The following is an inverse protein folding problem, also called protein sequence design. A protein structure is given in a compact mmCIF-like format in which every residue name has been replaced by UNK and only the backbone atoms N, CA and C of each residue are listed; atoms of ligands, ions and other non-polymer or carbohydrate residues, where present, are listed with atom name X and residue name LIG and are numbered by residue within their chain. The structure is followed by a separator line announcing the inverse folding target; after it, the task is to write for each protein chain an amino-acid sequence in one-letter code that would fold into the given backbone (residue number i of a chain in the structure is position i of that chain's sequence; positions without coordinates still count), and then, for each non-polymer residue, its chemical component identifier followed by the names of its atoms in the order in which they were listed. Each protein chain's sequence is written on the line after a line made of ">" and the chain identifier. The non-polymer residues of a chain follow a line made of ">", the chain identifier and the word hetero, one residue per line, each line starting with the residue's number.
data_IF_484127899494
#
_entry.id   IF_484127899494
#
_cell.length_a   1.000
_cell.length_b   1.000
_cell.length_c   1.000
_cell.angle_alpha   90.00
_cell.angle_beta   90.00
_cell.angle_gamma   90.00
#
_symmetry.space_group_name_H-M   'P 1'
#
loop_
_entity.id
_entity.type
_entity.pdbx_description
1 polymer ?
#
# COMPACT_ATOMS: atom_id res chain seq x y z
N UNK A 1 14.84 17.46 -25.33
CA UNK A 1 14.47 16.53 -25.62
C UNK A 1 13.38 16.51 -25.57
N UNK A 2 12.05 16.53 -26.02
CA UNK A 2 10.57 16.63 -26.22
C UNK A 2 10.10 15.68 -25.07
N UNK A 3 9.37 16.03 -24.22
CA UNK A 3 8.38 15.01 -23.48
C UNK A 3 7.76 14.35 -23.88
N UNK A 4 7.82 12.87 -24.23
CA UNK A 4 7.20 12.10 -24.58
C UNK A 4 6.57 11.27 -23.89
N UNK A 5 5.31 11.20 -23.57
CA UNK A 5 4.36 10.39 -23.07
C UNK A 5 3.66 9.36 -23.85
N UNK A 6 4.14 8.29 -23.86
CA UNK A 6 3.64 7.45 -24.56
C UNK A 6 2.98 5.98 -24.05
N UNK A 7 1.39 6.01 -24.70
CA UNK A 7 0.88 5.04 -23.95
C UNK A 7 0.63 3.75 -24.70
N UNK A 8 1.22 2.72 -23.56
CA UNK A 8 1.07 1.62 -23.60
C UNK A 8 -0.02 0.29 -24.17
N UNK A 9 -0.64 0.58 -22.96
CA UNK A 9 -2.30 0.51 -22.67
C UNK A 9 -2.89 0.91 -21.90
N UNK A 10 -4.28 0.84 -22.13
CA UNK A 10 -5.69 1.65 -21.41
C UNK A 10 -6.34 1.09 -21.60
N UNK A 11 -7.24 0.88 -20.44
CA UNK A 11 -8.90 0.24 -20.27
C UNK A 11 -9.30 1.03 -19.27
N UNK A 12 -10.89 0.84 -19.50
CA UNK A 12 -11.91 1.48 -18.73
C UNK A 12 -12.59 -0.39 -18.06
N UNK A 13 -11.52 0.18 -16.53
CA UNK A 13 -11.94 -1.08 -15.34
C UNK A 13 -12.54 -0.61 -14.03
N UNK A 14 -13.90 -0.26 -13.79
CA UNK A 14 -14.52 -0.11 -12.11
C UNK A 14 -15.29 1.42 -12.30
N UNK A 15 -14.81 1.83 -13.40
CA UNK A 15 -15.32 3.06 -14.01
C UNK A 15 -14.00 3.95 -14.07
N UNK A 16 -13.06 3.68 -13.91
CA UNK A 16 -11.52 4.81 -14.24
C UNK A 16 -10.64 4.05 -15.19
N UNK A 17 -10.05 4.90 -15.50
CA UNK A 17 -9.21 4.94 -17.02
C UNK A 17 -7.87 4.25 -16.51
N UNK A 18 -7.56 3.20 -16.29
CA UNK A 18 -6.19 2.42 -16.02
C UNK A 18 -5.52 2.56 -17.47
N UNK A 19 -4.22 3.36 -16.81
CA UNK A 19 -3.21 3.45 -17.51
C UNK A 19 -1.87 2.80 -17.79
N UNK A 20 -0.74 2.26 -18.77
CA UNK A 20 0.69 2.12 -18.79
C UNK A 20 1.12 2.85 -19.83
N UNK A 21 1.72 3.98 -18.81
CA UNK A 21 2.46 5.40 -19.91
C UNK A 21 4.51 4.96 -19.48
N UNK A 22 4.64 4.81 -20.90
CA UNK A 22 6.17 5.22 -21.03
C UNK A 22 6.74 6.59 -20.83
N UNK A 23 7.40 7.27 -20.14
CA UNK A 23 7.50 8.82 -20.33
C UNK A 23 9.59 8.95 -19.58
N UNK A 24 9.54 10.24 -19.97
CA UNK A 24 11.10 10.67 -20.01
C UNK A 24 11.51 11.33 -18.85
N UNK A 25 10.19 11.84 -18.56
CA UNK A 25 10.44 12.77 -17.59
C UNK A 25 9.46 12.31 -16.23
N UNK A 26 9.64 12.02 -15.00
CA UNK A 26 8.56 11.73 -13.99
C UNK A 26 9.17 12.96 -12.55
N UNK A 27 8.46 13.41 -12.66
CA UNK A 27 8.44 14.90 -12.11
C UNK A 27 9.58 15.59 -11.86
N UNK A 28 10.60 16.06 -11.50
CA UNK A 28 11.80 16.79 -12.19
C UNK A 28 12.62 16.01 -12.39
N UNK A 29 12.42 14.32 -12.55
CA UNK A 29 13.94 13.36 -12.93
C UNK A 29 13.35 13.43 -14.13
N UNK A 30 14.54 13.32 -14.97
CA UNK A 30 14.89 12.77 -16.27
C UNK A 30 15.52 10.98 -16.25
N UNK A 31 14.93 10.29 -16.96
CA UNK A 31 14.75 8.64 -17.24
C UNK A 31 14.04 7.92 -18.25
N UNK A 32 14.30 7.07 -18.21
CA UNK A 32 13.17 6.12 -18.75
C UNK A 32 12.40 5.22 -17.69
N UNK A 33 10.83 5.89 -17.29
CA UNK A 33 10.28 5.51 -16.35
C UNK A 33 8.87 4.74 -17.34
N UNK A 34 8.18 3.39 -16.97
CA UNK A 34 7.24 3.18 -16.81
C UNK A 34 6.21 3.56 -15.88
N UNK A 35 5.33 3.77 -15.87
CA UNK A 35 4.05 4.31 -14.67
C UNK A 35 2.73 3.69 -15.25
N UNK A 36 2.57 2.82 -14.08
CA UNK A 36 0.80 2.75 -14.49
C UNK A 36 0.05 3.93 -13.12
N UNK A 37 -1.05 4.42 -14.07
CA UNK A 37 -1.73 5.52 -13.42
C UNK A 37 -3.19 5.49 -13.26
N UNK A 38 -4.02 5.92 -12.38
CA UNK A 38 -5.45 5.96 -12.83
C UNK A 38 -5.76 7.46 -13.35
N UNK A 39 -6.58 7.27 -13.89
CA UNK A 39 -8.04 8.52 -14.56
C UNK A 39 -6.47 9.45 -14.71
N UNK A 40 -6.48 10.76 -14.26
CA UNK A 40 -5.96 11.95 -14.64
C UNK A 40 -4.59 12.49 -14.01
N UNK A 41 -3.71 10.71 -13.83
CA UNK A 41 -2.68 11.02 -14.21
C UNK A 41 -1.77 10.64 -12.65
N UNK A 42 -2.52 10.31 -11.74
CA UNK A 42 -2.55 9.79 -10.09
C UNK A 42 -1.72 8.22 -10.56
N UNK A 43 -0.26 8.69 -9.85
CA UNK A 43 0.91 7.46 -10.49
C UNK A 43 0.80 6.32 -8.95
N UNK A 44 0.14 5.28 -9.32
CA UNK A 44 0.04 3.92 -8.78
C UNK A 44 1.79 3.06 -8.40
N UNK A 45 1.72 3.15 -9.76
CA UNK A 45 3.22 2.38 -9.44
C UNK A 45 4.19 2.84 -10.67
N UNK A 46 5.47 2.75 -10.71
CA UNK A 46 6.97 3.40 -11.44
C UNK A 46 7.59 2.50 -11.87
N UNK A 47 8.43 1.87 -12.86
CA UNK A 47 9.64 1.05 -13.07
C UNK A 47 10.59 2.05 -13.90
N UNK A 48 11.79 1.88 -13.24
CA UNK A 48 12.76 2.66 -14.25
C UNK A 48 13.22 1.97 -15.31
N UNK A 49 13.22 1.75 -16.22
CA UNK A 49 13.36 0.89 -17.34
C UNK A 49 15.15 0.54 -17.89
N UNK A 50 15.68 1.56 -17.16
CA UNK A 50 17.34 1.40 -17.42
C UNK A 50 17.59 0.89 -16.09
N UNK A 51 17.01 1.01 -14.93
CA UNK A 51 17.34 -0.15 -13.47
C UNK A 51 16.00 -0.78 -12.65
N UNK A 52 15.70 -1.90 -13.56
CA UNK A 52 14.22 -1.93 -12.71
C UNK A 52 14.66 -2.74 -11.60
N UNK A 53 15.46 -2.83 -11.04
CA UNK A 53 15.80 -3.06 -9.47
C UNK A 53 15.98 -1.85 -8.77
N UNK A 54 15.84 -0.33 -8.92
CA UNK A 54 15.10 0.49 -8.12
C UNK A 54 14.10 0.83 -8.05
N UNK A 55 13.78 0.82 -6.40
CA UNK A 55 12.50 1.34 -6.62
C UNK A 55 12.28 3.46 -6.27
N UNK A 56 11.87 3.42 -7.17
CA UNK A 56 11.66 4.75 -7.61
C UNK A 56 10.52 5.51 -6.32
N UNK A 57 9.36 4.69 -6.43
CA UNK A 57 8.38 5.90 -4.91
C UNK A 57 9.09 5.53 -3.92
N UNK A 58 8.96 6.84 -3.03
CA UNK A 58 9.21 6.62 -1.68
C UNK A 58 8.32 5.38 -0.68
N UNK A 59 7.10 5.75 -0.40
CA UNK A 59 6.03 4.33 -0.07
C UNK A 59 6.80 2.88 0.22
N UNK A 60 6.69 2.08 -1.24
CA UNK A 60 7.41 1.08 -1.09
C UNK A 60 8.96 1.01 -0.70
N UNK A 61 9.79 1.72 -0.49
CA UNK A 61 10.93 1.72 0.24
C UNK A 61 10.89 1.64 1.50
N UNK A 62 10.09 2.58 2.16
CA UNK A 62 9.50 2.71 3.64
C UNK A 62 8.69 1.65 3.91
N UNK A 63 7.97 1.18 3.40
CA UNK A 63 7.18 0.04 3.98
C UNK A 63 8.41 -1.33 3.71
N UNK A 64 8.50 -1.43 2.68
CA UNK A 64 10.28 -2.73 3.06
C UNK A 64 11.10 -2.23 3.83
N UNK A 65 11.99 -1.09 4.17
CA UNK A 65 12.57 -0.61 5.26
C UNK A 65 11.96 -1.56 6.38
N UNK A 66 10.58 -1.03 6.91
CA UNK A 66 9.89 -1.34 8.55
C UNK A 66 9.87 -2.75 8.45
N UNK A 67 9.00 -3.69 7.48
CA UNK A 67 9.31 -4.82 6.90
C UNK A 67 10.89 -5.53 7.28
N UNK A 68 11.72 -4.89 7.25
CA UNK A 68 13.05 -5.74 7.31
C UNK A 68 13.17 -5.50 8.83
N UNK A 69 12.97 -4.08 8.93
CA UNK A 69 13.57 -4.05 10.25
C UNK A 69 12.61 -4.76 11.62
N UNK A 70 10.74 -5.36 11.43
CA UNK A 70 10.73 -5.35 12.15
C UNK A 70 10.21 -6.66 12.44
N UNK A 71 10.68 -7.64 11.61
CA UNK A 71 10.40 -8.71 10.86
C UNK A 71 11.65 -9.18 10.07
N UNK A 72 12.82 -9.23 9.82
CA UNK A 72 13.60 -9.69 9.04
C UNK A 72 14.04 -11.24 8.70
N UNK A 73 13.30 -12.21 9.40
CA UNK A 73 13.46 -13.32 8.59
C UNK A 73 11.76 -13.81 8.49
N UNK A 74 10.99 -12.77 8.28
CA UNK A 74 9.60 -12.97 7.95
C UNK A 74 9.37 -14.74 7.08
N UNK A 75 8.72 -15.28 7.05
CA UNK A 75 8.67 -16.52 6.22
C UNK A 75 6.88 -16.02 5.41
N UNK A 76 5.99 -15.08 5.92
CA UNK A 76 4.72 -15.15 5.52
C UNK A 76 4.86 -13.84 5.40
N UNK A 77 4.09 -13.56 4.05
CA UNK A 77 3.48 -11.99 4.41
C UNK A 77 1.95 -11.93 3.32
N UNK A 78 1.03 -11.27 3.82
CA UNK A 78 -0.25 -10.86 2.83
C UNK A 78 0.14 -9.43 2.80
N UNK A 79 -0.27 -9.45 1.05
CA UNK A 79 -0.49 -7.49 0.45
C UNK A 79 -2.04 -7.39 -0.09
N UNK A 80 -2.33 -6.64 0.73
CA UNK A 80 -4.18 -6.29 -0.38
C UNK A 80 -3.45 -5.34 -1.14
N UNK A 81 -3.78 -4.92 -2.32
CA UNK A 81 -3.26 -3.95 -3.40
C UNK A 81 -2.01 -4.58 -3.80
N UNK A 82 -1.58 -4.92 -5.34
CA UNK A 82 -0.94 -5.11 -5.48
C UNK A 82 -0.03 -4.47 -6.54
N UNK A 83 -0.79 -3.27 -7.47
CA UNK A 83 -0.24 -2.30 -7.94
C UNK A 83 0.77 -3.28 -9.04
N UNK A 84 2.19 -2.91 -9.40
CA UNK A 84 2.99 -3.04 -10.11
C UNK A 84 3.74 -4.56 -9.86
N UNK A 85 3.48 -4.76 -8.41
CA UNK A 85 4.26 -5.84 -7.68
C UNK A 85 5.56 -5.43 -7.07
N UNK A 86 5.78 -4.33 -6.54
CA UNK A 86 6.99 -3.72 -6.06
C UNK A 86 7.53 -4.65 -4.88
N UNK A 87 6.63 -4.34 -4.10
CA UNK A 87 6.53 -5.14 -2.52
C UNK A 87 7.25 -6.32 -2.62
N UNK A 88 6.22 -7.08 -3.33
CA UNK A 88 6.07 -8.35 -3.34
C UNK A 88 6.71 -9.40 -4.39
N UNK A 89 7.54 -8.23 -5.23
CA UNK A 89 8.95 -8.74 -6.16
C UNK A 89 9.70 -8.63 -5.17
N UNK A 90 9.97 -7.17 -4.60
CA UNK A 90 11.20 -7.05 -3.63
C UNK A 90 11.81 -8.40 -3.11
N UNK A 91 10.37 -9.35 -1.93
CA UNK A 91 10.70 -9.97 -1.52
C UNK A 91 10.43 -11.75 -2.40
N UNK A 92 10.73 -11.65 -3.50
CA UNK A 92 10.39 -12.82 -4.12
C UNK A 92 10.85 -14.43 -3.57
N UNK A 93 11.75 -14.43 -2.99
CA UNK A 93 11.97 -15.41 -2.13
C UNK A 93 11.51 -16.14 -1.16
N UNK A 94 10.77 -15.44 -0.49
CA UNK A 94 9.40 -15.72 0.78
C UNK A 94 7.84 -15.78 0.12
N UNK A 95 7.29 -16.43 0.62
CA UNK A 95 5.64 -16.73 0.98
C UNK A 95 4.75 -15.27 0.79
N UNK A 96 5.14 -14.78 -0.38
CA UNK A 96 4.09 -13.43 -0.52
C UNK A 96 3.06 -13.63 -1.06
N UNK A 97 1.89 -13.41 -0.51
CA UNK A 97 0.69 -13.61 -1.08
C UNK A 97 -0.35 -12.71 -1.05
N UNK A 98 -0.77 -12.19 -2.56
CA UNK A 98 -1.29 -11.23 -2.69
C UNK A 98 -2.49 -10.97 -3.62
N UNK A 99 -3.55 -10.16 -2.56
CA UNK A 99 -4.65 -9.89 -3.22
C UNK A 99 -4.78 -8.68 -4.19
N UNK A 100 -5.40 -8.71 -5.28
CA UNK A 100 -5.84 -7.69 -5.96
C UNK A 100 -7.13 -7.80 -6.84
N UNK A 101 -7.99 -6.91 -6.13
CA UNK A 101 -9.14 -6.30 -7.40
C UNK A 101 -9.52 -6.63 -8.44
N UNK A 102 -8.10 -5.98 -9.39
CA UNK A 102 -8.43 -5.45 -10.76
C UNK A 102 -7.70 -6.87 -11.46
N UNK A 103 -8.27 -7.75 -12.44
CA UNK A 103 -7.57 -8.62 -12.60
C UNK A 103 -6.57 -8.13 -13.91
N UNK A 104 -7.05 -6.94 -14.66
CA UNK A 104 -6.08 -6.35 -15.31
C UNK A 104 -4.91 -5.87 -14.81
N UNK A 105 -4.61 -5.78 -13.66
CA UNK A 105 -3.37 -4.66 -12.87
C UNK A 105 -2.68 -6.33 -12.83
N UNK A 106 -3.45 -7.19 -12.27
CA UNK A 106 -2.50 -8.47 -11.67
C UNK A 106 -1.71 -8.94 -13.33
N UNK A 107 -2.53 -8.97 -14.10
CA UNK A 107 -2.14 -9.18 -15.55
C UNK A 107 -1.17 -8.50 -16.05
N UNK A 108 -1.32 -7.04 -15.72
CA UNK A 108 -0.14 -6.22 -16.59
C UNK A 108 0.86 -5.55 -15.57
N UNK A 109 1.01 -6.34 -14.20
CA UNK A 109 2.19 -6.06 -13.79
C UNK A 109 2.90 -6.68 -13.97
N UNK A 110 2.93 -8.48 -14.50
CA UNK A 110 3.26 -9.17 -15.36
C UNK A 110 3.95 -8.49 -16.50
N UNK A 111 2.50 -8.41 -17.58
CA UNK A 111 2.39 -8.22 -18.73
C UNK A 111 4.11 -6.56 -19.59
N UNK A 112 3.73 -5.87 -18.20
CA UNK A 112 4.51 -4.30 -18.57
C UNK A 112 5.16 -4.18 -17.77
N UNK A 113 5.24 -5.05 -16.31
CA UNK A 113 5.97 -4.39 -15.46
C UNK A 113 7.36 -5.57 -14.75
N UNK A 114 6.84 -6.77 -15.06
CA UNK A 114 8.44 -7.87 -15.32
C UNK A 114 8.07 -8.55 -13.64
N UNK A 115 7.25 -8.25 -13.20
CA UNK A 115 7.03 -9.04 -11.93
C UNK A 115 6.56 -10.43 -12.33
N UNK A 116 7.62 -11.28 -11.58
CA UNK A 116 7.64 -12.87 -12.07
C UNK A 116 7.65 -13.73 -10.50
N UNK A 117 6.71 -13.19 -9.51
CA UNK A 117 6.77 -13.62 -8.48
C UNK A 117 5.66 -14.61 -8.29
N UNK A 118 5.31 -14.59 -7.31
CA UNK A 118 4.07 -15.95 -7.11
C UNK A 118 2.46 -14.86 -8.05
N UNK A 119 2.14 -15.89 -7.65
CA UNK A 119 0.51 -16.10 -8.16
C UNK A 119 -0.32 -14.58 -7.75
N UNK A 120 -1.05 -13.64 -8.08
CA UNK A 120 -1.47 -13.16 -7.90
C UNK A 120 -3.72 -13.42 -7.49
N UNK A 121 -3.59 -13.18 -6.64
CA UNK A 121 -5.39 -13.34 -6.09
C UNK A 121 -5.71 -12.57 -6.40
N UNK A 122 -6.93 -12.77 -7.68
CA UNK A 122 -7.49 -11.95 -7.88
C UNK A 122 -8.80 -12.00 -7.45
N UNK A 123 -9.26 -10.63 -6.37
CA UNK A 123 -10.61 -10.91 -5.46
C UNK A 123 -10.34 -9.58 -4.54
N UNK A 124 -10.99 -9.39 -3.43
CA UNK A 124 -11.48 -8.86 -2.52
C UNK A 124 -10.80 -8.96 -1.58
N UNK A 125 -9.45 -7.98 -1.11
CA UNK A 125 -8.52 -8.51 -0.20
C UNK A 125 -9.15 -8.65 1.70
N UNK A 126 -10.60 -8.43 2.26
CA UNK A 126 -10.26 -8.68 3.36
C UNK A 126 -11.03 -10.04 3.45
N UNK A 127 -11.72 -10.24 1.92
CA UNK A 127 -12.05 -11.86 2.18
C UNK A 127 -11.25 -12.71 1.73
N UNK A 128 -10.03 -12.56 1.03
CA UNK A 128 -8.78 -13.09 0.92
C UNK A 128 -8.41 -13.54 1.94
N UNK A 129 -7.95 -12.32 3.24
CA UNK A 129 -7.28 -12.29 3.84
C UNK A 129 -8.11 -13.59 5.18
N UNK A 130 -9.62 -13.03 5.42
CA UNK A 130 -10.03 -14.29 6.23
C UNK A 130 -9.84 -15.62 5.30
N UNK A 131 -9.59 -16.11 4.53
CA UNK A 131 -9.10 -17.13 3.87
C UNK A 131 -7.34 -18.13 4.78
N UNK A 132 -6.78 -16.84 5.41
CA UNK A 132 -5.55 -17.19 5.67
C UNK A 132 -5.82 -18.32 7.16
N UNK A 133 -4.90 -19.02 7.42
CA UNK A 133 -5.20 -19.33 8.70
C UNK A 133 -4.50 -18.21 10.10
N UNK A 134 -5.31 -18.44 11.03
CA UNK A 134 -5.39 -17.91 12.35
C UNK A 134 -3.68 -17.53 12.85
N UNK A 135 -3.18 -16.79 13.18
CA UNK A 135 -1.58 -17.14 13.41
C UNK A 135 -0.02 -17.07 12.45
N UNK A 136 -0.53 -16.94 11.25
CA UNK A 136 -0.14 -17.17 10.63
C UNK A 136 0.95 -16.41 9.52
N UNK A 137 0.13 -14.86 9.94
CA UNK A 137 1.12 -13.78 8.90
C UNK A 137 1.91 -13.60 9.89
N UNK A 138 3.43 -12.75 9.18
CA UNK A 138 4.60 -12.13 9.56
C UNK A 138 4.28 -10.79 9.42
N UNK A 139 3.81 -10.21 8.19
CA UNK A 139 3.21 -9.15 7.95
C UNK A 139 2.40 -9.21 7.10
N UNK A 140 1.44 -7.93 7.12
CA UNK A 140 0.26 -7.80 6.64
C UNK A 140 0.77 -6.32 5.78
N UNK A 141 0.23 -5.92 4.44
CA UNK A 141 0.58 -4.80 3.59
C UNK A 141 -0.90 -4.47 3.55
N UNK A 142 -1.26 -3.10 3.35
CA UNK A 142 -2.74 -2.53 2.98
C UNK A 142 -2.22 -1.40 2.19
N UNK A 143 -2.25 -1.60 0.89
CA UNK A 143 -2.37 -0.97 -0.37
C UNK A 143 -3.08 -0.48 -1.32
N UNK A 144 -4.31 -0.71 -0.48
CA UNK A 144 -5.08 -0.51 -1.64
C UNK A 144 -6.23 1.01 -2.10
N UNK A 145 -6.01 1.23 -2.93
CA UNK A 145 -6.50 2.70 -3.63
C UNK A 145 -7.59 2.10 -4.60
N UNK A 146 -8.91 3.09 -4.78
CA UNK A 146 -9.50 3.06 -6.19
C UNK A 146 -10.18 4.34 -6.12
N UNK A 147 -10.40 4.71 -7.13
CA UNK A 147 -10.55 6.03 -7.63
C UNK A 147 -12.10 6.27 -7.52
N UNK A 148 -12.75 5.33 -6.86
CA UNK A 148 -14.20 5.89 -6.29
C UNK A 148 -14.43 6.18 -4.74
N UNK A 149 -12.81 6.23 -4.26
CA UNK A 149 -12.42 6.50 -3.06
C UNK A 149 -12.02 5.06 -2.35
N UNK A 150 -11.86 5.39 -1.07
CA UNK A 150 -11.49 4.52 -0.14
C UNK A 150 -12.50 3.30 -0.12
N UNK A 151 -11.63 2.12 0.00
CA UNK A 151 -12.50 1.06 0.24
C UNK A 151 -12.48 1.29 1.62
N UNK A 152 -13.56 1.04 2.19
CA UNK A 152 -14.18 1.46 3.42
C UNK A 152 -13.67 0.09 4.68
N UNK A 153 -14.20 -0.56 4.13
CA UNK A 153 -14.56 -2.21 5.01
C UNK A 153 -12.72 -2.50 5.15
N UNK A 154 -11.95 -2.04 4.44
CA UNK A 154 -10.70 -2.50 4.56
C UNK A 154 -9.96 -1.00 6.00
N UNK A 155 -10.82 -0.61 6.40
CA UNK A 155 -10.38 0.35 7.37
C UNK A 155 -10.83 0.29 9.07
N UNK A 156 -12.26 -0.58 8.70
CA UNK A 156 -13.00 -0.99 9.69
C UNK A 156 -12.39 -1.28 10.83
N UNK A 157 -13.00 -1.13 12.16
CA UNK A 157 -12.43 -1.65 13.86
C UNK A 157 -12.19 -3.32 13.53
N UNK A 158 -13.40 -4.09 12.80
CA UNK A 158 -13.69 -5.22 12.51
C UNK A 158 -12.64 -5.32 11.43
N UNK A 159 -12.16 -4.99 10.61
CA UNK A 159 -10.99 -5.51 9.76
C UNK A 159 -9.47 -5.37 10.57
N UNK A 160 -9.50 -4.79 11.52
CA UNK A 160 -7.80 -4.39 12.53
C UNK A 160 -8.28 -5.66 13.39
N UNK A 161 -8.92 -6.13 13.56
CA UNK A 161 -9.36 -7.63 14.77
C UNK A 161 -9.29 -8.52 13.64
N UNK A 162 -9.40 -8.48 12.73
CA UNK A 162 -9.66 -9.68 11.88
C UNK A 162 -7.69 -9.57 11.27
N UNK A 163 -7.19 -8.47 11.02
CA UNK A 163 -5.65 -8.70 10.33
C UNK A 163 -5.07 -9.13 11.90
N UNK A 164 -5.09 -8.32 13.15
CA UNK A 164 -4.96 -9.07 14.46
C UNK A 164 -4.71 -10.43 14.68
N UNK A 165 -5.90 -11.17 14.40
CA UNK A 165 -6.23 -12.37 14.51
C UNK A 165 -5.93 -13.32 13.15
N UNK A 166 -4.85 -12.68 12.10
CA UNK A 166 -4.41 -13.20 11.17
C UNK A 166 -3.07 -13.09 11.62
N UNK A 167 -2.30 -12.54 11.94
CA UNK A 167 -1.20 -12.34 12.36
C UNK A 167 -0.71 -13.11 13.67
N UNK A 168 0.65 -13.66 13.13
CA UNK A 168 1.16 -14.42 14.61
C UNK A 168 1.46 -13.47 15.09
N UNK A 169 2.22 -13.67 16.56
CA UNK A 169 3.04 -12.93 17.66
C UNK A 169 3.80 -11.73 17.81
N UNK A 170 4.90 -12.16 16.56
CA UNK A 170 5.46 -11.04 16.41
C UNK A 170 4.92 -10.11 14.85
N UNK A 171 3.60 -9.88 14.57
CA UNK A 171 2.74 -9.50 13.51
C UNK A 171 2.70 -8.41 13.27
N UNK A 172 3.28 -7.97 12.48
CA UNK A 172 3.41 -6.16 11.66
C UNK A 172 2.27 -6.18 10.98
N UNK A 173 1.25 -5.17 10.92
CA UNK A 173 0.02 -4.29 9.55
C UNK A 173 1.26 -3.09 9.28
N UNK A 174 1.31 -2.65 7.93
CA UNK A 174 1.85 -1.29 7.32
C UNK A 174 0.86 -1.13 6.40
N UNK A 175 0.40 0.39 6.53
CA UNK A 175 -0.85 0.68 5.95
C UNK A 175 -0.62 2.26 5.03
N UNK A 176 -0.35 1.70 3.63
CA UNK A 176 -0.18 2.90 3.11
C UNK A 176 -1.85 3.92 3.12
N UNK A 177 -1.95 5.57 3.22
CA UNK A 177 -3.05 5.65 3.19
C UNK A 177 -2.44 7.14 2.30
N UNK A 178 -3.53 7.67 2.25
CA UNK A 178 -3.23 9.36 1.67
C UNK A 178 -4.28 10.48 2.31
N UNK A 179 -3.28 11.41 2.80
CA UNK A 179 -3.81 12.13 3.97
C UNK A 179 -3.45 13.46 3.56
N UNK A 180 -4.58 15.06 3.76
CA UNK A 180 -3.95 15.82 2.86
C UNK A 180 -3.84 17.13 4.10
N UNK A 181 -2.90 17.71 4.08
CA UNK A 181 -2.24 18.51 5.11
C UNK A 181 -1.59 18.14 6.45
N UNK A 182 -1.69 18.95 7.66
CA UNK A 182 -1.42 18.04 8.71
C UNK A 182 -2.67 17.20 9.64
N UNK A 183 -3.56 17.45 9.26
CA UNK A 183 -5.10 17.01 9.75
C UNK A 183 -5.60 16.37 8.99
N UNK A 184 -5.83 15.34 8.48
CA UNK A 184 -6.72 14.41 7.71
C UNK A 184 -7.69 13.55 8.35
N UNK A 185 -8.81 14.01 8.71
CA UNK A 185 -10.29 12.98 8.88
C UNK A 185 -10.49 11.56 9.10
N UNK A 186 -10.26 11.55 7.47
CA UNK A 186 -9.54 9.98 7.59
C UNK A 186 -8.45 9.55 7.96
N UNK A 187 -7.68 10.16 8.20
CA UNK A 187 -6.30 9.32 8.49
C UNK A 187 -6.74 9.36 10.01
N UNK A 188 -7.08 10.09 10.22
CA UNK A 188 -7.48 10.41 12.38
C UNK A 188 -8.14 9.09 12.58
N UNK A 189 -9.41 9.01 11.83
CA UNK A 189 -10.47 7.84 12.12
C UNK A 189 -9.74 6.44 11.79
N UNK A 190 -8.53 6.07 10.73
CA UNK A 190 -7.60 4.98 10.72
C UNK A 190 -7.20 4.66 11.62
N UNK A 191 -6.07 5.51 11.82
CA UNK A 191 -5.30 6.07 13.49
C UNK A 191 -6.09 5.61 14.59
N UNK A 192 -6.83 5.77 14.90
CA UNK A 192 -7.96 5.90 15.70
C UNK A 192 -8.30 4.19 16.08
N UNK A 193 -8.68 3.79 14.85
CA UNK A 193 -8.75 1.71 14.73
C UNK A 193 -7.81 1.17 14.92
N UNK A 194 -6.83 1.57 14.64
CA UNK A 194 -5.41 0.91 14.48
C UNK A 194 -5.18 1.06 15.85
N UNK A 195 -4.78 1.88 16.36
CA UNK A 195 -4.60 2.52 17.77
C UNK A 195 -5.51 1.55 19.15
N UNK A 196 -6.51 1.61 18.53
CA UNK A 196 -7.40 0.81 19.09
C UNK A 196 -7.26 -0.94 19.59
N UNK A 197 -7.06 -1.33 18.56
CA UNK A 197 -6.61 -2.59 18.18
C UNK A 197 -5.48 -3.27 18.69
N UNK A 198 -4.24 -2.60 18.41
CA UNK A 198 -3.12 -2.95 18.73
C UNK A 198 -1.98 -2.10 19.32
N UNK A 199 -1.16 -2.84 20.27
CA UNK A 199 -0.45 -2.12 21.68
C UNK A 199 1.00 -1.54 21.24
N UNK A 200 1.39 -1.40 20.22
CA UNK A 200 2.28 -0.38 19.52
C UNK A 200 1.94 0.12 18.01
N UNK A 201 1.53 1.01 17.91
CA UNK A 201 1.32 2.11 16.98
C UNK A 201 2.84 3.15 16.64
N UNK A 202 2.83 3.51 15.04
CA UNK A 202 3.71 4.63 14.86
C UNK A 202 2.92 4.82 13.61
N UNK A 203 3.02 5.99 13.44
CA UNK A 203 2.85 6.82 11.91
C UNK A 203 3.67 7.57 11.21
N UNK A 204 3.99 7.51 10.43
CA UNK A 204 4.76 8.82 9.54
C UNK A 204 3.91 9.12 8.57
N UNK A 205 4.86 10.32 7.68
CA UNK A 205 4.32 11.20 6.84
C UNK A 205 5.55 11.41 5.85
N UNK A 206 4.91 11.82 4.49
CA UNK A 206 5.99 12.20 3.77
C UNK A 206 5.25 13.95 3.78
N UNK A 207 6.18 15.11 3.98
CA UNK A 207 6.30 16.14 4.04
C UNK A 207 5.58 16.74 3.03
N UNK A 208 4.44 17.82 2.83
CA UNK A 208 3.90 17.65 1.79
C UNK A 208 4.76 19.49 1.37
N UNK A 209 5.05 19.50 -0.13
CA UNK A 209 5.62 20.40 -0.60
C UNK A 209 4.65 22.09 -0.61
N UNK A 210 3.28 21.63 -0.27
CA UNK A 210 2.19 22.91 -0.28
C UNK A 210 0.95 22.23 1.16
N UNK A 211 0.86 22.96 2.11
CA UNK A 211 -0.12 22.91 2.67
C UNK A 211 -1.62 22.21 2.66
N UNK A 212 -1.88 22.08 1.31
CA UNK A 212 -2.84 21.49 0.14
C UNK A 212 -2.88 20.03 -0.19
N UNK A 213 -1.27 19.58 -0.21
CA UNK A 213 -1.15 18.66 -0.68
C UNK A 213 -1.44 17.59 -0.38
N UNK A 214 -1.85 16.45 -1.12
CA UNK A 214 -2.04 15.21 -0.20
C UNK A 214 -0.84 14.17 -0.50
N UNK A 215 -0.41 13.77 0.47
CA UNK A 215 0.47 12.67 0.54
C UNK A 215 0.43 11.32 0.91
N UNK A 216 1.49 10.63 1.01
CA UNK A 216 1.50 9.30 1.70
C UNK A 216 1.60 9.63 3.33
N UNK A 217 1.04 8.71 3.96
CA UNK A 217 0.76 8.07 5.20
C UNK A 217 1.18 6.76 5.12
N UNK A 218 2.40 6.37 6.25
CA UNK A 218 2.32 5.11 6.42
C UNK A 218 1.91 5.61 8.63
N UNK A 219 1.01 3.84 8.19
CA UNK A 219 0.74 3.73 9.84
C UNK A 219 0.52 2.54 9.85
N UNK A 220 1.46 2.23 11.06
CA UNK A 220 1.65 0.76 11.69
C UNK A 220 1.24 0.08 12.43
N UNK A 221 0.58 -1.00 12.73
CA UNK A 221 -0.06 -1.45 14.05
C UNK A 221 0.87 -2.68 14.17
N UNK A 222 1.24 -3.19 15.08
CA UNK A 222 2.42 -4.19 16.13
C UNK A 222 1.62 -4.74 17.55
N UNK A 223 2.32 -6.09 17.53
CA UNK A 223 2.20 -6.58 18.95
C UNK A 223 3.70 -6.40 19.28
N UNK A 224 4.08 -5.94 19.20
CA UNK A 224 5.55 -5.64 20.08
C UNK A 224 6.24 -3.85 18.73
N UNK A 225 6.61 -3.51 20.00
CA UNK A 225 7.66 -2.30 19.88
C UNK A 225 7.61 -1.98 18.23
N UNK A 226 7.47 -1.31 17.78
CA UNK A 226 8.13 -0.82 16.41
C UNK A 226 9.45 -0.14 16.07
N UNK A 227 10.24 -0.76 15.39
CA UNK A 227 11.47 -0.46 14.82
C UNK A 227 11.79 0.19 13.51
N UNK A 228 12.59 0.87 13.45
CA UNK A 228 13.18 2.02 12.28
C UNK A 228 14.25 3.14 12.88
N UNK A 229 14.66 2.73 11.40
CA UNK A 229 15.94 3.80 11.05
C UNK A 229 15.62 4.93 9.87
N UNK A 230 15.03 6.27 10.69
CA UNK A 230 14.48 7.57 10.00
C UNK A 230 15.22 8.00 8.97
N UNK A 231 16.48 7.77 8.96
CA UNK A 231 17.31 8.04 7.79
C UNK A 231 16.99 6.94 6.54
N UNK A 232 16.26 6.04 6.57
CA UNK A 232 16.17 4.66 5.69
C UNK A 232 14.50 5.14 5.38
N UNK A 233 13.81 5.83 6.22
CA UNK A 233 12.38 5.73 5.83
C UNK A 233 11.74 6.55 4.05
N UNK A 234 13.03 6.88 3.66
CA UNK A 234 12.82 7.21 2.38
C UNK A 234 12.05 8.74 1.95
N UNK A 235 12.30 9.77 2.85
CA UNK A 235 12.04 11.15 3.32
C UNK A 235 10.78 11.35 4.25
N UNK A 236 10.39 10.02 4.60
CA UNK A 236 8.93 9.81 5.69
C UNK A 236 9.76 10.22 6.79
N UNK A 237 8.99 11.00 7.31
CA UNK A 237 9.17 11.48 8.81
C UNK A 237 7.98 11.14 10.17
N UNK A 238 8.49 11.02 11.47
CA UNK A 238 7.33 10.46 12.21
C UNK A 238 6.63 11.53 12.22
N UNK A 239 5.37 11.28 12.50
CA UNK A 239 3.57 11.99 11.98
C UNK A 239 2.84 11.58 13.59
N UNK A 240 1.87 12.64 14.27
CA UNK A 240 1.11 12.15 15.02
C UNK A 240 -0.26 12.59 14.53
N UNK A 241 -0.76 11.54 14.33
CA UNK A 241 -2.70 11.71 13.50
C UNK A 241 -3.18 12.35 15.06
N UNK A 242 -4.40 12.91 15.03
CA UNK A 242 -5.13 13.52 15.83
C UNK A 242 -6.11 12.22 16.00
N UNK A 243 -6.61 11.85 16.99
CA UNK A 243 -7.55 11.01 17.71
C UNK A 243 -9.14 11.06 17.17
N UNK A 244 -9.32 10.45 16.35
CA UNK A 244 -10.32 10.26 14.73
C UNK A 244 -11.44 9.49 15.79
N UNK A 245 -12.64 9.56 14.95
CA UNK A 245 -13.50 8.27 15.08
C UNK A 245 -13.90 7.12 14.51
N UNK A 246 -13.23 6.11 15.24
CA UNK A 246 -13.30 4.65 14.95
C UNK A 246 -14.46 4.40 13.70
N UNK A 247 -13.79 3.95 12.37
CA UNK A 247 -14.75 3.43 11.60
C UNK A 247 -15.54 1.96 11.96
N UNK A 248 -16.82 1.35 11.80
CA UNK A 248 -17.59 0.16 12.44
C UNK A 248 -17.89 -0.02 10.87
N UNK A 249 -17.92 -1.52 10.50
CA UNK A 249 -18.99 -1.89 9.19
C UNK A 249 -20.01 -1.07 9.49
N UNK A 250 -21.13 -1.12 10.21
CA UNK A 250 -22.57 -0.81 10.30
C UNK A 250 -22.06 0.64 9.41
N UNK A 251 -21.40 1.14 9.33
CA UNK A 251 -21.28 2.52 9.14
C UNK A 251 -20.98 2.52 7.46
N UNK A 252 -21.16 1.63 7.15
CA UNK A 252 -21.06 1.41 5.24
C UNK A 252 -21.99 0.23 4.96
N UNK A 253 -22.87 0.36 5.48
CA UNK A 253 -23.57 -1.25 5.19
C UNK A 253 -23.17 -2.62 5.09
N UNK A 254 -21.81 -2.72 5.72
CA UNK A 254 -21.52 -4.05 5.50
C UNK A 254 -22.13 -4.50 6.95
N UNK A 255 -23.16 -5.42 6.77
CA UNK A 255 -23.48 -6.74 7.98
C UNK A 255 -22.60 -7.73 8.38
N UNK A 256 -22.12 -7.78 9.31
CA UNK A 256 -21.67 -9.44 9.60
C UNK A 256 -22.64 -10.63 8.90
N UNK A 257 -22.11 -11.37 8.68
CA UNK A 257 -22.85 -12.74 8.15
C UNK A 257 -22.68 -13.83 8.83
#
# INVERSE_FOLDING_TARGET
>A
MNLRNEIQASIEEYGSTIKVIDTNLLDEEKGRFRVLSFADDDIQGVIDLDDPKRIVLEYPRAIIHLMEQNSPDFERAFIIGHGIGTIAGYFGDRDMRTAEISPTIAQWSRTYFGYDGAEVQVGDGRELLEQEPDGSLDCIVLDAFTEKGTPWHLFTSEFWNLAKKKMNERGIILLNVFGRGQRDSFVDAVWAGVSEVFEHTQAFALPPDDPRDTTNRILVGSKREVSFKLGQMAGFQISEPDIGTVLEDEMFGYAQK
#
